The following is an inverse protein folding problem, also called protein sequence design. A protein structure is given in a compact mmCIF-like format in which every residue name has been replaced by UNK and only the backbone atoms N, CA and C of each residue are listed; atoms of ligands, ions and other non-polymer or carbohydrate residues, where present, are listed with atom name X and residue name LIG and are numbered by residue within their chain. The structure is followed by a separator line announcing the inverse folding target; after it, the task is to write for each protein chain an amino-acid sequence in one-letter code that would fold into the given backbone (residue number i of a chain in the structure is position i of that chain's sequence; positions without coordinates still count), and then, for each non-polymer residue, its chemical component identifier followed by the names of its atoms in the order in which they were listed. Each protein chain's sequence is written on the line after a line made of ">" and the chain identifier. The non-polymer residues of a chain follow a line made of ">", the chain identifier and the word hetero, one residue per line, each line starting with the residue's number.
data_IF_562318005402
#
_entry.id   IF_562318005402
#
_cell.length_a   1.000
_cell.length_b   1.000
_cell.length_c   1.000
_cell.angle_alpha   90.00
_cell.angle_beta   90.00
_cell.angle_gamma   90.00
#
_symmetry.space_group_name_H-M   'P 1'
#
loop_
_entity.id
_entity.type
_entity.pdbx_description
1 polymer ?
#
# COMPACT_ATOMS: atom_id res chain seq x y z
N UNK A 1 -14.76 18.01 -4.73
CA UNK A 1 -14.07 18.01 -3.51
C UNK A 1 -13.33 16.52 -2.91
N UNK A 2 -14.06 15.28 -2.80
CA UNK A 2 -13.22 14.16 -2.47
C UNK A 2 -12.42 13.72 -3.58
N UNK A 3 -12.27 13.30 -4.48
CA UNK A 3 -11.03 13.02 -5.39
C UNK A 3 -10.29 13.93 -5.05
N UNK A 4 -10.33 15.40 -4.64
CA UNK A 4 -8.85 16.52 -4.49
C UNK A 4 -8.33 16.00 -3.09
N UNK A 5 -9.42 15.91 -2.04
CA UNK A 5 -8.38 15.67 -1.12
C UNK A 5 -7.83 13.83 -0.92
N UNK A 6 -8.40 13.15 -1.84
CA UNK A 6 -7.59 11.74 -1.98
C UNK A 6 -6.29 11.81 -2.83
N UNK A 7 -6.37 12.74 -3.72
CA UNK A 7 -4.88 13.14 -4.04
C UNK A 7 -4.39 13.94 -3.82
N UNK A 8 -4.62 14.71 -2.98
CA UNK A 8 -3.64 15.38 -1.98
C UNK A 8 -3.19 14.87 -0.81
N UNK A 9 -3.90 13.75 -0.56
CA UNK A 9 -3.56 12.82 0.66
C UNK A 9 -2.38 11.70 0.10
N UNK A 10 -2.80 11.07 -0.72
CA UNK A 10 -1.77 10.15 -1.61
C UNK A 10 -0.39 10.93 -2.22
N UNK A 11 -0.96 12.38 -2.60
CA UNK A 11 0.31 12.99 -2.80
C UNK A 11 1.65 13.36 -1.47
N UNK A 12 1.02 13.67 -0.67
CA UNK A 12 1.74 14.24 0.77
C UNK A 12 1.97 13.35 1.16
N UNK A 13 1.71 11.95 1.53
CA UNK A 13 1.95 10.85 2.32
C UNK A 13 3.05 10.54 1.69
N UNK A 14 3.02 10.06 0.06
CA UNK A 14 3.84 9.42 -0.99
C UNK A 14 4.99 10.66 -0.71
N UNK A 15 5.02 11.92 -1.10
CA UNK A 15 5.90 12.48 -0.16
C UNK A 15 6.71 12.65 0.80
N UNK A 16 6.07 12.43 1.77
CA UNK A 16 6.64 11.64 3.42
C UNK A 16 7.38 10.58 3.50
N UNK A 17 6.76 9.58 2.56
CA UNK A 17 7.12 8.49 2.20
C UNK A 17 8.50 8.43 1.54
N UNK A 18 9.25 9.64 1.09
CA UNK A 18 9.94 9.81 0.27
C UNK A 18 11.16 10.67 0.94
N UNK A 19 10.94 11.29 1.50
CA UNK A 19 11.65 12.35 2.98
C UNK A 19 12.73 11.46 3.71
N UNK A 20 11.43 10.24 4.34
CA UNK A 20 12.76 9.51 5.44
C UNK A 20 13.18 7.94 4.65
N UNK A 21 14.09 7.84 4.54
CA UNK A 21 15.35 7.25 3.24
C UNK A 21 14.66 6.81 2.03
N UNK A 22 14.28 8.03 1.44
CA UNK A 22 12.46 7.27 0.64
C UNK A 22 11.98 6.81 -0.20
N UNK A 23 13.44 5.80 -0.86
CA UNK A 23 12.67 5.22 -1.79
C UNK A 23 12.03 3.78 -1.77
N UNK A 24 13.05 3.13 -0.85
CA UNK A 24 12.63 1.97 -0.15
C UNK A 24 11.47 2.07 0.43
N UNK A 25 10.88 3.10 1.54
CA UNK A 25 9.54 3.02 2.18
C UNK A 25 8.59 3.66 1.36
N UNK A 26 8.90 4.30 -0.09
CA UNK A 26 8.08 4.82 -1.09
C UNK A 26 7.64 3.49 -1.66
N UNK A 27 8.55 2.62 -2.24
CA UNK A 27 8.17 1.43 -2.40
C UNK A 27 7.42 0.26 -1.98
N UNK A 28 7.81 -0.03 -0.87
CA UNK A 28 6.86 -0.36 0.14
C UNK A 28 5.30 -0.02 0.07
N UNK A 29 5.13 1.51 0.43
CA UNK A 29 4.12 1.72 -0.06
C UNK A 29 3.08 1.57 -1.36
N UNK A 30 3.76 1.81 -2.69
CA UNK A 30 3.36 1.50 -3.85
C UNK A 30 3.51 0.27 -4.20
N UNK A 31 4.02 -0.65 -3.62
CA UNK A 31 3.44 -2.00 -3.97
C UNK A 31 2.55 -2.60 -3.16
N UNK A 32 2.70 -2.32 -1.97
CA UNK A 32 1.03 -2.53 -0.92
C UNK A 32 -0.27 -2.20 -1.88
N UNK A 33 -0.17 -0.45 -1.91
CA UNK A 33 -1.42 -0.07 -2.58
C UNK A 33 -1.77 -0.74 -4.02
N UNK A 34 -0.26 -1.35 -4.82
CA UNK A 34 -0.92 -1.54 -5.86
C UNK A 34 -1.56 -3.37 -6.24
N UNK A 35 -0.70 -3.94 -4.87
CA UNK A 35 -1.12 -5.36 -4.78
C UNK A 35 -2.24 -5.41 -4.29
N UNK A 36 -3.11 -4.68 -3.05
CA UNK A 36 -4.27 -4.48 -2.78
C UNK A 36 -5.42 -4.22 -4.36
N UNK A 37 -5.01 -2.97 -5.00
CA UNK A 37 -5.97 -2.66 -5.43
C UNK A 37 -6.31 -3.95 -6.94
N UNK A 38 -4.85 -4.80 -6.67
CA UNK A 38 -5.29 -6.31 -7.94
C UNK A 38 -5.91 -6.83 -7.03
N UNK A 39 -5.51 -7.12 -6.25
CA UNK A 39 -6.21 -8.83 -5.32
C UNK A 39 -7.46 -8.18 -4.73
N UNK A 40 -7.84 -7.15 -4.64
CA UNK A 40 -8.92 -6.81 -4.11
C UNK A 40 -10.05 -6.96 -5.25
N UNK A 41 -9.46 -6.76 -6.80
CA UNK A 41 -10.43 -6.66 -7.64
C UNK A 41 -11.14 -8.59 -8.44
N UNK A 42 -10.35 -9.60 -7.96
CA UNK A 42 -10.26 -11.06 -8.19
C UNK A 42 -10.93 -11.47 -6.73
N UNK A 43 -10.37 -11.25 -5.19
CA UNK A 43 -10.91 -11.79 -4.23
C UNK A 43 -12.06 -10.86 -3.08
N UNK A 44 -12.25 -10.16 -3.71
CA UNK A 44 -12.89 -8.87 -2.88
C UNK A 44 -12.47 -7.91 -2.17
N UNK A 45 -13.14 -7.45 -1.33
CA UNK A 45 -12.24 -6.30 -0.14
C UNK A 45 -11.66 -7.04 0.83
N UNK A 46 -12.18 -8.20 1.40
CA UNK A 46 -11.35 -9.19 2.58
C UNK A 46 -10.26 -9.85 2.27
N UNK A 47 -10.20 -10.34 0.68
CA UNK A 47 -9.67 -11.53 0.33
C UNK A 47 -8.32 -10.37 -0.12
N UNK A 48 -8.61 -9.42 -0.99
CA UNK A 48 -7.45 -8.48 -1.04
C UNK A 48 -6.97 -8.03 0.21
N UNK A 49 -6.92 -7.82 1.00
CA UNK A 49 -6.92 -7.26 2.51
C UNK A 49 -5.85 -8.39 3.07
N UNK A 50 -6.49 -9.68 2.45
CA UNK A 50 -5.82 -10.90 3.59
C UNK A 50 -4.47 -11.19 2.91
N UNK A 51 -4.80 -11.43 1.18
CA UNK A 51 -3.64 -11.08 0.85
C UNK A 51 -2.28 -10.07 0.47
N UNK A 52 -2.71 -8.99 0.30
CA UNK A 52 -1.62 -8.22 0.69
C UNK A 52 -1.08 -8.03 1.79
N UNK A 53 -1.92 -7.86 2.95
CA UNK A 53 -1.47 -8.04 4.64
C UNK A 53 -0.38 -9.37 4.59
N UNK A 54 -0.43 -10.15 4.25
CA UNK A 54 0.61 -11.41 4.07
C UNK A 54 1.65 -11.35 3.50
N UNK A 55 1.41 -10.26 2.24
CA UNK A 55 2.80 -10.08 1.84
C UNK A 55 3.75 -9.27 2.31
N UNK A 56 3.16 -7.90 2.36
CA UNK A 56 3.39 -6.61 3.07
C UNK A 56 3.68 -6.98 4.95
N UNK A 57 2.74 -6.95 5.23
CA UNK A 57 3.30 -7.23 7.21
C UNK A 57 3.88 -8.71 7.27
N UNK A 58 3.41 -9.57 6.41
CA UNK A 58 3.59 -10.98 6.61
C UNK A 58 5.61 -11.22 6.58
N UNK A 59 5.89 -10.32 5.63
CA UNK A 59 7.39 -10.09 5.45
C UNK A 59 8.41 -9.71 6.32
N UNK A 60 7.78 -8.69 7.25
CA UNK A 60 8.32 -8.02 8.12
C UNK A 60 7.90 -8.67 9.64
N UNK A 61 6.83 -9.28 9.29
CA UNK A 61 6.75 -10.38 11.30
C UNK A 61 7.78 -11.32 10.30
N UNK A 62 7.57 -12.57 9.16
CA UNK A 62 8.65 -13.22 9.01
C UNK A 62 10.31 -12.68 9.30
N UNK A 63 10.64 -11.30 8.96
CA UNK A 63 11.99 -10.70 9.54
C UNK A 63 12.48 -10.86 11.06
N UNK A 64 11.29 -10.29 11.50
CA UNK A 64 11.28 -10.08 12.76
C UNK A 64 11.82 -11.51 13.31
N UNK A 65 11.62 -12.80 12.97
CA UNK A 65 11.65 -13.80 14.01
C UNK A 65 13.16 -14.50 12.89
N UNK A 66 13.76 -14.12 11.75
CA UNK A 66 14.01 -14.46 11.03
C UNK A 66 16.08 -14.08 11.43
N UNK A 67 16.91 -14.47 11.99
CA UNK A 67 18.24 -14.51 11.96
C UNK A 67 19.15 -13.42 11.22
N UNK A 68 18.53 -13.82 9.91
CA UNK A 68 19.23 -12.72 8.65
C UNK A 68 17.98 -11.45 8.22
N UNK A 69 17.07 -11.46 8.63
CA UNK A 69 15.88 -10.43 8.44
C UNK A 69 16.23 -9.40 9.47
N UNK A 70 16.02 -8.10 8.87
CA UNK A 70 15.98 -6.55 10.08
C UNK A 70 14.65 -6.45 9.26
N UNK A 71 13.69 -6.32 10.42
CA UNK A 71 12.49 -6.00 10.52
C UNK A 71 12.35 -4.46 10.70
N UNK A 72 11.68 -3.83 9.71
CA UNK A 72 11.78 -2.45 10.19
C UNK A 72 10.55 -1.63 10.11
N UNK A 73 10.64 -0.82 11.06
CA UNK A 73 8.85 -0.48 11.50
C UNK A 73 8.71 0.12 10.73
N UNK A 74 9.42 1.20 9.33
CA UNK A 74 9.22 2.07 8.45
C UNK A 74 8.66 1.71 7.57
N UNK A 75 9.09 0.39 6.96
CA UNK A 75 8.33 -0.83 6.15
C UNK A 75 7.36 -1.25 6.34
N UNK A 76 6.81 -2.07 7.84
CA UNK A 76 5.63 -2.26 7.89
C UNK A 76 4.45 -0.97 8.05
N UNK A 77 5.03 0.34 8.41
CA UNK A 77 4.34 1.57 8.28
C UNK A 77 3.60 1.70 7.14
N UNK A 78 4.74 1.85 5.71
CA UNK A 78 4.59 2.10 4.77
C UNK A 78 3.47 1.13 3.92
N UNK A 79 3.62 -0.59 4.35
CA UNK A 79 2.97 -1.30 3.69
C UNK A 79 1.08 -0.82 4.06
N UNK A 80 0.97 -0.83 6.11
CA UNK A 80 0.16 -0.66 6.38
C UNK A 80 -0.69 0.33 5.26
N UNK A 81 0.00 1.76 5.46
CA UNK A 81 -0.55 2.97 4.19
C UNK A 81 -1.05 2.69 3.44
N UNK A 82 -0.10 2.07 2.43
CA UNK A 82 -0.22 1.79 1.05
C UNK A 82 -1.63 1.09 1.22
N UNK A 83 -1.88 -0.14 2.02
CA UNK A 83 -3.11 -0.82 1.79
C UNK A 83 -4.02 0.12 2.44
N UNK A 84 -4.11 0.79 3.05
CA UNK A 84 -5.45 1.33 3.86
C UNK A 84 -5.73 2.70 2.65
N UNK A 85 -4.48 3.15 2.22
CA UNK A 85 -5.05 4.20 1.06
C UNK A 85 -5.49 3.86 -0.14
N UNK A 86 -4.99 2.45 -0.71
CA UNK A 86 -5.70 1.77 -1.42
C UNK A 86 -7.26 1.65 -1.43
N UNK A 87 -7.42 0.93 0.29
CA UNK A 87 -9.17 0.39 0.34
C UNK A 87 -9.73 1.58 0.37
N UNK A 88 -9.41 2.78 1.16
CA UNK A 88 -10.27 3.83 0.89
C UNK A 88 -10.36 4.30 -0.68
N UNK A 89 -9.46 5.12 -1.34
CA UNK A 89 -9.77 5.00 -2.91
C UNK A 89 -10.22 4.04 -3.67
N UNK A 90 -10.44 2.77 -3.53
CA UNK A 90 -11.05 1.74 -4.13
C UNK A 90 -12.30 1.74 -3.73
N UNK A 91 -12.74 1.66 -2.43
CA UNK A 91 -14.06 1.45 -1.83
C UNK A 91 -14.63 3.02 -2.33
N UNK A 92 -14.30 4.04 -2.26
CA UNK A 92 -14.67 5.43 -2.29
C UNK A 92 -14.72 6.25 -3.85
N UNK A 93 -14.36 5.81 -4.49
CA UNK A 93 -14.26 6.28 -6.04
C UNK A 93 -13.96 4.91 -7.30
N UNK A 94 -13.58 4.03 -7.66
CA UNK A 94 -14.05 2.84 -8.77
C UNK A 94 -14.05 1.12 -7.96
N UNK A 95 -15.38 1.05 -8.03
CA UNK A 95 -15.75 -0.35 -7.67
C UNK A 95 -15.15 -0.93 -9.08
N UNK A 96 -14.11 -1.02 -9.78
CA UNK A 96 -14.06 -1.87 -11.05
C UNK A 96 -12.57 -1.58 -11.87
N UNK A 97 -11.60 -0.79 -11.38
CA UNK A 97 -10.47 -0.26 -12.55
C UNK A 97 -9.05 -0.48 -11.62
N UNK A 98 -8.40 -2.11 -11.69
CA UNK A 98 -7.02 -1.91 -10.53
C UNK A 98 -5.95 -1.29 -11.57
N UNK A 99 -6.10 -1.21 -13.05
CA UNK A 99 -5.52 -0.10 -13.81
C UNK A 99 -4.89 1.23 -13.58
N UNK A 100 -5.63 1.90 -12.79
CA UNK A 100 -5.72 3.02 -12.46
C UNK A 100 -4.90 2.96 -11.41
N UNK A 101 -4.73 2.07 -10.52
CA UNK A 101 -3.86 1.86 -9.15
C UNK A 101 -2.25 2.20 -9.76
N UNK A 102 -2.29 1.45 -10.67
CA UNK A 102 -0.66 1.49 -11.42
C UNK A 102 -0.65 2.78 -11.76
N UNK A 103 -1.34 3.07 -12.93
CA UNK A 103 -0.83 4.38 -13.65
C UNK A 103 -0.74 5.95 -12.77
N UNK A 104 -1.27 5.89 -11.35
CA UNK A 104 -0.87 6.69 -10.40
C UNK A 104 0.07 6.62 -9.71
N UNK A 105 0.69 5.44 -9.52
CA UNK A 105 2.38 5.07 -8.78
C UNK A 105 3.18 5.30 -9.85
N UNK A 106 3.15 5.07 -11.37
CA UNK A 106 4.19 4.98 -12.00
C UNK A 106 4.21 5.64 -13.62
#
# INVERSE_FOLDING_TARGET
>A
MKIFIAIAFLISFGALCFGFSGVDKYLHFSVSFSAYGFSSYFLGDIGGLIFTSSIGIGKEVRDFFSPFGTAEIGDLLADMAGIIAARIYINEQFASKPLIVLYILF
#
